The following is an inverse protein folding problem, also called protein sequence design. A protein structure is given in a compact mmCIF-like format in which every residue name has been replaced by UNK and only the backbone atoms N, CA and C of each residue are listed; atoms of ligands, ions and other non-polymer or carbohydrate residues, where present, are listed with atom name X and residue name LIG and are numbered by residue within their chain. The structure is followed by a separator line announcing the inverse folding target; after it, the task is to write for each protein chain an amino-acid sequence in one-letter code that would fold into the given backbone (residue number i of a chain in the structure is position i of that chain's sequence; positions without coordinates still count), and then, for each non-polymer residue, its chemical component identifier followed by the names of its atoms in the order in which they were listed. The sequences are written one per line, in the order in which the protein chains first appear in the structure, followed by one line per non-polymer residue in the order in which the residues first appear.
data_IF_581077075323
#
_entry.id   IF_581077075323
#
_cell.length_a   1.000
_cell.length_b   1.000
_cell.length_c   1.000
_cell.angle_alpha   90.00
_cell.angle_beta   90.00
_cell.angle_gamma   90.00
#
_symmetry.space_group_name_H-M   'P 1'
#
loop_
_entity.id
_entity.type
_entity.pdbx_description
1 polymer ?
#
# COMPACT_ATOMS: atom_id res chain seq x y z
N UNK A 1 -7.08 -3.53 -12.39
CA UNK A 1 -6.16 -3.38 -11.47
C UNK A 1 -6.19 -2.23 -11.11
N UNK A 2 -6.36 -1.21 -9.82
CA UNK A 2 -5.17 -0.04 -9.77
C UNK A 2 -4.57 -0.05 -8.21
N UNK A 3 -4.00 0.76 -8.48
CA UNK A 3 -2.98 1.55 -7.26
C UNK A 3 -3.73 2.19 -6.20
N UNK A 4 -3.71 1.40 -4.75
CA UNK A 4 -4.32 2.69 -3.77
C UNK A 4 -3.23 2.60 -2.95
N UNK A 5 -3.41 4.02 -2.47
CA UNK A 5 -2.45 4.44 -2.06
C UNK A 5 -2.34 4.14 -0.36
N UNK A 6 -1.83 3.70 0.17
CA UNK A 6 -1.94 2.97 1.79
C UNK A 6 -2.24 4.14 3.07
N UNK A 7 -3.11 4.16 4.06
CA UNK A 7 -2.50 4.92 5.32
C UNK A 7 -1.39 4.28 6.10
N UNK A 8 -0.92 5.62 6.61
CA UNK A 8 0.64 5.14 7.26
C UNK A 8 0.89 4.37 8.45
N UNK A 9 -0.32 4.09 8.98
CA UNK A 9 -0.61 2.85 9.86
C UNK A 9 -0.63 1.61 9.38
N UNK A 10 -0.52 1.56 8.34
CA UNK A 10 -0.81 0.15 7.24
C UNK A 10 0.90 -0.55 7.04
N UNK A 11 2.07 1.21 6.95
CA UNK A 11 3.06 0.89 6.54
C UNK A 11 3.67 -0.81 7.24
N UNK A 12 4.68 -1.09 6.69
CA UNK A 12 5.22 -2.37 7.03
C UNK A 12 4.26 -3.47 7.40
N UNK A 13 3.19 -3.58 6.98
CA UNK A 13 1.97 -4.65 6.63
C UNK A 13 2.09 -4.94 5.68
N UNK A 14 2.78 -6.32 4.86
CA UNK A 14 2.43 -6.72 3.72
C UNK A 14 1.65 -7.92 3.36
N UNK A 15 0.96 -8.14 2.71
CA UNK A 15 0.16 -9.26 2.69
C UNK A 15 0.44 -10.13 1.37
N UNK A 16 1.07 -11.73 1.99
CA UNK A 16 1.50 -12.52 0.68
C UNK A 16 0.57 -12.70 -0.56
N UNK A 17 -0.61 -12.50 -0.36
CA UNK A 17 -1.86 -12.31 -1.74
C UNK A 17 -1.67 -11.18 -2.77
N UNK A 18 -1.13 -9.94 -2.39
CA UNK A 18 -0.91 -8.76 -3.06
C UNK A 18 0.96 -8.70 -3.22
N UNK A 19 0.82 -7.49 -4.20
CA UNK A 19 1.47 -6.47 -4.50
C UNK A 19 1.90 -5.06 -4.13
N UNK A 20 2.94 -4.53 -3.58
CA UNK A 20 3.41 -3.02 -3.43
C UNK A 20 4.43 -2.55 -3.91
N UNK A 21 4.34 -1.25 -4.13
CA UNK A 21 4.77 -0.23 -4.57
C UNK A 21 5.66 0.66 -3.42
N UNK A 22 6.70 0.57 -2.95
CA UNK A 22 7.33 1.55 -2.44
C UNK A 22 7.82 2.53 -2.46
N UNK A 23 7.70 3.64 -2.74
CA UNK A 23 8.52 4.76 -2.67
C UNK A 23 9.47 5.37 -1.85
N UNK A 24 10.87 5.55 -1.76
CA UNK A 24 12.01 6.14 -0.97
C UNK A 24 12.62 6.80 -1.33
N UNK A 25 12.53 8.36 -1.39
CA UNK A 25 13.41 9.32 -1.04
C UNK A 25 13.89 9.87 0.12
N UNK A 26 14.99 10.23 -0.34
CA UNK A 26 15.93 11.29 0.96
C UNK A 26 16.84 11.34 0.55
N UNK A 27 17.87 12.59 1.13
CA UNK A 27 19.11 13.10 1.00
C UNK A 27 20.13 11.73 0.20
N UNK A 28 21.24 12.70 -0.30
CA UNK A 28 21.52 11.11 -0.08
C UNK A 28 22.83 10.97 0.61
N UNK A 29 22.85 9.91 1.14
CA UNK A 29 23.72 8.54 2.21
C UNK A 29 22.90 8.78 3.27
N UNK A 30 21.69 9.29 3.30
CA UNK A 30 20.43 9.07 4.14
C UNK A 30 19.63 8.26 4.22
N UNK A 31 18.81 7.58 4.80
CA UNK A 31 17.86 6.38 5.49
C UNK A 31 16.41 7.13 5.37
N UNK A 32 15.72 6.97 4.58
CA UNK A 32 13.90 7.19 4.49
C UNK A 32 13.50 5.89 5.56
N UNK A 33 12.89 6.54 6.84
CA UNK A 33 11.90 5.68 7.36
C UNK A 33 10.14 5.98 6.95
N UNK A 34 9.46 4.83 7.67
CA UNK A 34 7.81 5.33 7.76
C UNK A 34 7.61 6.70 9.07
N UNK A 35 8.31 6.72 9.73
CA UNK A 35 8.86 7.62 10.79
C UNK A 35 9.02 9.19 10.49
N UNK A 36 9.70 9.51 8.88
CA UNK A 36 10.63 10.03 8.70
C UNK A 36 9.50 11.59 8.84
N UNK A 37 9.82 12.80 9.16
CA UNK A 37 9.33 13.96 8.83
C UNK A 37 9.56 14.27 7.18
N UNK A 38 8.46 14.54 6.42
CA UNK A 38 8.40 15.17 5.34
C UNK A 38 9.57 16.58 5.53
N UNK A 39 10.63 16.25 4.64
CA UNK A 39 11.47 17.64 4.62
C UNK A 39 11.67 18.30 3.67
N UNK A 40 11.58 19.54 3.42
CA UNK A 40 12.05 20.15 1.67
C UNK A 40 13.68 19.70 1.70
N UNK A 41 14.28 19.04 0.71
CA UNK A 41 15.73 19.27 0.44
C UNK A 41 16.34 20.23 -0.46
N UNK A 42 17.13 20.74 0.13
CA UNK A 42 18.24 21.38 -0.92
C UNK A 42 19.25 20.65 -1.72
N UNK A 43 19.04 20.15 -2.41
CA UNK A 43 19.54 19.31 -3.84
C UNK A 43 19.03 18.16 -4.39
N UNK A 44 20.14 17.34 -4.99
CA UNK A 44 19.75 16.17 -5.67
C UNK A 44 18.60 15.31 -4.84
N UNK A 45 18.15 14.29 -4.49
CA UNK A 45 17.55 13.02 -3.76
C UNK A 45 18.14 12.01 -4.52
N UNK A 46 18.22 11.21 -3.99
CA UNK A 46 18.49 9.79 -4.06
C UNK A 46 16.78 9.05 -3.60
N UNK A 47 16.52 8.88 -4.69
CA UNK A 47 15.60 8.08 -4.89
C UNK A 47 15.32 6.13 -5.07
N UNK A 48 14.50 5.91 -4.43
CA UNK A 48 15.07 3.67 -4.32
C UNK A 48 13.09 3.77 -4.57
N UNK A 49 12.90 2.78 -5.81
CA UNK A 49 11.85 2.48 -5.56
C UNK A 49 11.46 0.92 -6.19
N UNK A 50 11.17 0.62 -5.04
CA UNK A 50 10.94 -0.86 -4.55
C UNK A 50 9.56 -1.31 -5.31
N UNK A 51 9.19 -2.39 -5.88
CA UNK A 51 8.35 -3.38 -5.61
C UNK A 51 8.13 -4.28 -4.93
N UNK A 52 7.63 -4.96 -4.28
CA UNK A 52 7.51 -5.87 -3.28
C UNK A 52 5.99 -7.02 -3.63
N UNK A 53 6.90 -8.39 -3.75
CA UNK A 53 5.88 -9.25 -4.44
C UNK A 53 5.06 -10.47 -3.64
N UNK A 54 4.53 -10.33 -3.10
CA UNK A 54 3.59 -11.51 -2.10
C UNK A 54 4.22 -13.13 -2.60
N UNK A 55 4.47 -13.93 -2.43
CA UNK A 55 4.50 -15.22 -2.46
C UNK A 55 3.20 -15.96 -3.03
N UNK A 56 2.13 -15.37 -2.70
CA UNK A 56 1.24 -15.93 -3.17
C UNK A 56 0.49 -14.66 -4.64
N UNK A 57 1.07 -13.99 -4.77
CA UNK A 57 0.39 -12.78 -5.79
C UNK A 57 0.41 -13.44 -6.71
N UNK A 58 -0.66 -13.07 -8.03
CA UNK A 58 -0.94 -13.39 -9.36
C UNK A 58 0.25 -12.83 -10.33
N UNK A 59 0.48 -13.61 -11.27
CA UNK A 59 1.49 -13.05 -12.75
C UNK A 59 0.94 -11.65 -13.05
N UNK A 60 -0.30 -11.79 -12.98
CA UNK A 60 -1.05 -10.43 -13.74
C UNK A 60 -0.94 -8.85 -12.53
N UNK A 61 -0.89 -9.88 -11.07
CA UNK A 61 -0.78 -8.37 -9.87
C UNK A 61 0.63 -7.86 -10.12
N UNK A 62 2.02 -8.85 -10.68
CA UNK A 62 2.92 -8.69 -10.37
C UNK A 62 3.33 -7.73 -11.81
N UNK A 63 2.67 -8.23 -12.89
CA UNK A 63 2.96 -7.05 -14.24
C UNK A 63 2.58 -5.97 -13.99
N UNK A 64 1.56 -6.23 -13.14
CA UNK A 64 1.08 -3.99 -12.88
C UNK A 64 2.11 -3.22 -11.86
N UNK A 65 2.40 -4.12 -11.12
CA UNK A 65 3.21 -3.28 -9.96
C UNK A 65 4.76 -2.89 -10.61
N UNK A 66 5.10 -4.08 -11.61
CA UNK A 66 6.57 -3.53 -12.23
C UNK A 66 6.29 -2.36 -13.49
N UNK A 67 4.81 -2.65 -14.61
CA UNK A 67 4.52 -1.63 -14.87
C UNK A 67 4.13 -0.30 -14.67
N UNK A 68 3.94 -0.10 -13.58
CA UNK A 68 3.56 0.88 -12.37
C UNK A 68 4.34 1.63 -11.90
N UNK A 69 5.47 0.76 -11.72
CA UNK A 69 6.79 1.29 -11.03
C UNK A 69 7.53 1.90 -12.13
N UNK A 70 7.34 1.23 -13.64
CA UNK A 70 8.11 2.23 -14.67
C UNK A 70 7.53 3.50 -15.17
N UNK A 71 5.78 3.41 -14.92
CA UNK A 71 5.20 4.54 -15.36
C UNK A 71 6.03 5.56 -14.24
N UNK A 72 6.02 5.62 -12.96
CA UNK A 72 6.60 6.43 -12.01
C UNK A 72 7.95 6.52 -12.06
N UNK A 73 9.05 5.89 -12.55
CA UNK A 73 9.95 6.36 -12.77
C UNK A 73 10.17 7.42 -13.72
N UNK A 74 9.47 7.09 -14.98
CA UNK A 74 9.61 7.72 -15.85
C UNK A 74 8.66 9.44 -15.81
N UNK A 75 7.69 9.30 -14.66
CA UNK A 75 7.40 10.40 -14.54
C UNK A 75 8.31 11.24 -13.25
N UNK A 76 9.22 11.44 -12.85
CA UNK A 76 10.02 11.39 -11.89
C UNK A 76 11.35 12.09 -12.51
N UNK A 77 11.31 11.81 -13.73
CA UNK A 77 12.49 12.82 -14.60
C UNK A 77 13.68 12.32 -14.21
N UNK A 78 14.66 12.10 -13.10
CA UNK A 78 15.61 11.64 -12.99
C UNK A 78 15.33 9.83 -12.84
N UNK A 79 16.93 9.63 -12.17
CA UNK A 79 16.91 7.82 -12.89
C UNK A 79 16.87 7.68 -11.24
N UNK A 80 15.36 7.12 -10.67
CA UNK A 80 15.17 6.28 -9.35
C UNK A 80 16.08 4.94 -9.70
N UNK A 81 16.85 4.11 -8.25
CA UNK A 81 17.03 3.09 -8.36
C UNK A 81 16.09 1.87 -8.37
N UNK A 82 15.78 0.83 -9.04
CA UNK A 82 14.35 0.03 -9.41
C UNK A 82 14.94 -1.23 -8.56
N UNK A 83 14.12 -1.37 -7.38
CA UNK A 83 14.39 -3.35 -6.46
C UNK A 83 13.20 -3.92 -6.70
N UNK A 84 13.71 -5.00 -6.96
CA UNK A 84 12.31 -6.09 -7.07
C UNK A 84 12.82 -6.69 -5.43
N UNK A 85 11.67 -6.86 -4.34
CA UNK A 85 11.77 -7.25 -3.00
C UNK A 85 10.78 -8.63 -3.04
N UNK A 86 11.37 -9.20 -2.78
CA UNK A 86 10.72 -10.54 -2.73
C UNK A 86 10.26 -11.10 -1.11
N UNK A 87 9.06 -11.62 -0.85
CA UNK A 87 8.67 -12.28 0.20
C UNK A 87 10.04 -13.13 0.47
N UNK A 88 10.57 -12.64 2.19
CA UNK A 88 11.12 -13.21 2.78
C UNK A 88 12.40 -13.36 2.08
N UNK A 89 12.59 -12.56 1.75
CA UNK A 89 14.21 -12.68 0.55
C UNK A 89 14.64 -10.57 0.36
N UNK A 90 13.39 -9.84 1.18
CA UNK A 90 13.94 -8.47 0.91
C UNK A 90 15.07 -7.95 1.32
N UNK A 91 16.07 -6.91 0.73
CA UNK A 91 17.11 -6.48 0.72
C UNK A 91 16.94 -5.73 2.17
N UNK A 92 18.32 -5.65 2.78
CA UNK A 92 18.37 -4.80 3.70
C UNK A 92 18.25 -3.25 3.96
N UNK A 93 18.38 -2.87 2.59
CA UNK A 93 17.74 -1.38 2.53
C UNK A 93 16.46 -1.45 2.23
N UNK A 94 15.47 -2.36 1.61
CA UNK A 94 14.38 -1.86 1.89
C UNK A 94 13.80 -2.30 3.67
N UNK A 95 14.31 -3.50 4.19
CA UNK A 95 13.40 -3.64 5.80
C UNK A 95 14.20 -2.24 6.85
N UNK A 96 15.41 -1.63 6.38
CA UNK A 96 15.64 -0.39 7.00
C UNK A 96 14.62 0.97 7.60
N UNK A 97 13.32 1.00 6.39
CA UNK A 97 12.67 1.56 6.30
C UNK A 97 11.74 1.74 7.07
N UNK A 98 11.73 0.90 7.82
CA UNK A 98 10.47 -0.02 8.85
C UNK A 98 11.39 -0.40 10.17
N UNK A 99 11.26 0.84 10.92
CA UNK A 99 12.06 0.93 12.59
C UNK A 99 11.49 -0.82 13.21
N UNK A 100 10.36 -0.45 13.19
CA UNK A 100 9.24 -1.57 13.74
C UNK A 100 9.60 -3.18 13.18
N UNK A 101 10.19 -3.47 11.94
CA UNK A 101 10.14 -4.66 11.27
C UNK A 101 9.02 -4.46 10.28
N UNK A 102 9.22 -5.72 9.75
CA UNK A 102 8.27 -5.92 8.34
C UNK A 102 7.18 -6.48 8.91
N UNK A 103 6.33 -6.71 8.85
CA UNK A 103 5.18 -7.47 9.00
C UNK A 103 4.61 -8.15 7.47
N UNK A 104 4.56 -9.76 7.40
CA UNK A 104 4.29 -10.37 7.03
C UNK A 104 2.94 -11.73 7.17
N UNK A 105 1.94 -11.09 6.77
CA UNK A 105 0.72 -11.66 7.08
C UNK A 105 0.54 -12.49 5.87
N UNK A 106 0.19 -13.71 6.13
CA UNK A 106 -0.17 -14.81 5.90
C UNK A 106 -1.82 -14.97 4.80
N UNK A 107 -2.91 -14.12 6.00
CA UNK A 107 -3.80 -14.66 6.51
C UNK A 107 -4.93 -13.42 5.97
N UNK A 108 -4.98 -12.85 4.99
CA UNK A 108 -6.84 -12.68 4.13
C UNK A 108 -7.46 -14.10 3.69
N UNK A 109 -7.08 -15.24 3.23
CA UNK A 109 -7.69 -16.19 2.91
C UNK A 109 -8.46 -17.03 3.81
N UNK A 110 -7.96 -16.65 4.92
CA UNK A 110 -8.72 -18.03 5.91
C UNK A 110 -9.99 -17.16 7.00
N UNK A 111 -10.01 -15.86 6.86
CA UNK A 111 -11.06 -14.98 7.29
C UNK A 111 -12.15 -14.83 6.39
N UNK A 112 -12.45 -14.68 5.35
CA UNK A 112 -13.22 -14.78 4.00
C UNK A 112 -13.73 -15.88 3.58
N UNK A 113 -13.60 -17.06 4.09
CA UNK A 113 -13.81 -18.56 3.46
C UNK A 113 -14.51 -19.04 4.38
N UNK A 114 -14.69 -18.26 5.60
CA UNK A 114 -15.67 -18.88 6.66
C UNK A 114 -17.40 -18.59 6.14
N UNK A 115 -18.61 -19.31 5.80
CA UNK A 115 -19.90 -19.15 5.59
C UNK A 115 -19.95 -17.97 6.80
N UNK A 116 -20.68 -16.86 6.49
CA UNK A 116 -21.45 -16.47 7.84
C UNK A 116 -22.25 -17.72 8.70
N UNK A 117 -21.87 -17.69 9.77
CA UNK A 117 -22.69 -18.71 10.61
C UNK A 117 -24.09 -17.62 10.62
N UNK A 118 -25.08 -18.79 10.57
CA UNK A 118 -26.89 -18.25 10.77
C UNK A 118 -26.43 -18.37 12.74
N UNK A 119 -26.53 -17.20 12.86
CA UNK A 119 -27.13 -17.11 13.90
C UNK A 119 -28.44 -17.17 13.87
N UNK A 120 -29.21 -18.52 14.49
CA UNK A 120 -31.01 -18.39 14.42
C UNK A 120 -30.82 -18.03 15.81
N UNK A 121 -31.68 -16.34 16.09
CA UNK A 121 -32.46 -16.40 16.84
C UNK A 121 -34.27 -16.42 16.62
N UNK A 122 -35.28 -16.97 17.54
CA UNK A 122 -36.69 -17.49 17.30
C UNK A 122 -36.85 -15.95 18.28
N UNK A 123 -37.52 -15.29 17.40
CA UNK A 123 -38.54 -14.35 18.36
C UNK A 123 -39.08 -13.06 18.35
N UNK A 124 -39.60 -12.82 17.55
CA UNK A 124 -40.84 -11.28 17.78
C UNK A 124 -40.63 -10.34 17.29
N UNK A 125 -41.37 -9.44 16.54
CA UNK A 125 -41.69 -8.50 16.09
C UNK A 125 -41.71 -7.17 17.00
N UNK A 126 -41.11 -5.83 16.45
CA UNK A 126 -41.96 -5.09 15.97
C UNK A 126 -41.56 -3.79 15.15
N UNK A 127 -42.54 -3.59 13.86
CA UNK A 127 -42.86 -2.12 13.25
C UNK A 127 -41.78 -0.82 13.69
N UNK A 128 -42.19 -0.20 12.60
CA UNK A 128 -41.56 0.75 12.67
C UNK A 128 -40.27 1.70 12.58
N UNK A 129 -39.58 2.19 11.43
CA UNK A 129 -38.68 3.09 11.19
C UNK A 129 -38.86 3.99 10.56
N UNK A 130 -38.68 5.52 11.04
CA UNK A 130 -38.04 6.38 9.81
C UNK A 130 -36.91 6.98 10.81
N UNK A 131 -35.60 6.93 10.63
CA UNK A 131 -34.63 7.84 10.75
C UNK A 131 -33.52 7.62 9.21
N UNK A 132 -34.09 8.98 8.97
CA UNK A 132 -32.82 9.44 7.52
C UNK A 132 -31.80 10.07 8.23
N UNK A 133 -30.73 9.75 8.35
CA UNK A 133 -29.87 10.68 8.65
C UNK A 133 -28.49 10.07 8.07
N UNK A 134 -28.48 11.04 6.96
CA UNK A 134 -27.25 11.53 5.84
C UNK A 134 -26.18 10.94 5.81
N UNK A 135 -25.55 10.28 5.26
CA UNK A 135 -23.84 10.12 4.95
C UNK A 135 -23.54 11.13 4.16
N UNK A 136 -22.40 12.05 4.09
CA UNK A 136 -21.49 12.11 2.99
C UNK A 136 -21.41 11.30 1.86
N UNK A 137 -21.40 11.26 0.32
CA UNK A 137 -20.72 10.98 -0.43
C UNK A 137 -19.55 11.08 -0.68
N UNK A 138 -19.03 10.04 -0.78
CA UNK A 138 -17.10 9.55 -0.92
C UNK A 138 -17.83 10.12 -2.76
N UNK A 139 -17.30 11.31 -2.74
CA UNK A 139 -16.47 11.26 -3.98
C UNK A 139 -14.80 10.58 -4.06
N UNK A 140 -15.12 9.38 -4.47
CA UNK A 140 -13.55 8.52 -4.41
C UNK A 140 -13.06 9.41 -6.23
N UNK A 141 -12.14 10.22 -5.97
CA UNK A 141 -11.52 10.77 -7.22
C UNK A 141 -10.08 9.59 -7.06
N UNK A 142 -10.37 9.17 -8.51
CA UNK A 142 -9.55 8.86 -9.11
C UNK A 142 -7.91 9.80 -8.50
N UNK A 143 -7.12 9.66 -7.53
CA UNK A 143 -6.05 10.24 -6.88
C UNK A 143 -4.93 9.43 -7.42
N UNK A 144 -4.41 9.63 -9.00
CA UNK A 144 -2.59 9.61 -9.18
C UNK A 144 -2.07 9.23 -8.20
N UNK A 145 -0.83 8.42 -8.06
CA UNK A 145 0.03 8.54 -6.92
C UNK A 145 0.88 10.23 -6.65
N UNK A 146 0.60 10.51 -5.53
CA UNK A 146 0.92 11.64 -5.35
C UNK A 146 2.71 11.58 -4.50
N UNK A 147 3.43 12.00 -5.58
CA UNK A 147 5.08 11.70 -5.07
C UNK A 147 5.38 14.01 -4.94
N UNK A 148 5.51 14.59 -4.12
CA UNK A 148 6.05 15.62 -3.43
C UNK A 148 7.37 15.63 -4.42
N UNK A 149 7.75 16.15 -5.23
CA UNK A 149 8.87 16.48 -5.47
C UNK A 149 9.77 17.75 -4.50
N UNK A 150 10.87 16.88 -4.69
CA UNK A 150 11.78 17.68 -3.75
C UNK A 150 11.63 17.87 -2.23
N UNK A 151 11.25 16.92 -1.54
CA UNK A 151 10.91 16.20 -0.41
C UNK A 151 11.60 14.78 -0.03
N UNK A 152 11.97 14.68 1.37
CA UNK A 152 12.11 13.26 1.94
C UNK A 152 10.78 13.11 2.20
N UNK A 153 10.46 11.41 1.69
CA UNK A 153 9.55 10.88 1.93
C UNK A 153 9.43 9.57 1.34
N UNK A 154 8.60 8.49 2.02
CA UNK A 154 8.26 7.42 2.28
C UNK A 154 6.90 7.00 1.72
N UNK A 155 6.18 6.65 0.39
CA UNK A 155 4.70 6.51 -0.01
C UNK A 155 4.72 4.59 -0.04
N UNK A 156 3.91 4.02 0.33
CA UNK A 156 3.71 2.95 -0.10
C UNK A 156 2.39 2.93 -0.97
N UNK A 157 2.04 1.96 -1.56
CA UNK A 157 0.47 1.67 -2.15
C UNK A 157 0.64 0.21 -2.35
N UNK A 158 -0.57 -0.19 -2.24
CA UNK A 158 -1.32 -1.75 -2.32
C UNK A 158 -1.81 -1.87 -3.96
N UNK A 159 -1.85 -2.85 -4.42
CA UNK A 159 -2.45 -3.11 -5.55
C UNK A 159 -3.39 -4.22 -5.56
N UNK A 160 -4.30 -4.10 -4.59
CA UNK A 160 -5.27 -5.28 -3.83
C UNK A 160 -6.49 -5.91 -5.14
N UNK A 161 -6.41 -7.25 -5.13
CA UNK A 161 -7.17 -8.07 -5.57
C UNK A 161 -8.84 -7.36 -6.10
N UNK A 162 -9.38 -6.98 -4.97
CA UNK A 162 -10.71 -6.27 -4.59
C UNK A 162 -10.63 -5.16 -4.05
N UNK A 163 -11.41 -3.85 -4.33
CA UNK A 163 -11.29 -2.90 -3.84
C UNK A 163 -11.75 -3.30 -1.79
N UNK A 164 -10.84 -2.48 -1.16
CA UNK A 164 -12.02 -1.93 -0.28
C UNK A 164 -13.44 -1.77 0.07
N UNK A 165 -14.05 -2.67 0.12
CA UNK A 165 -15.43 -2.14 0.77
C UNK A 165 -15.01 -1.50 1.84
N UNK A 166 -15.18 -0.36 2.08
CA UNK A 166 -15.52 0.61 3.22
C UNK A 166 -16.76 0.63 3.86
#
# INVERSE_FOLDING_TARGET
MQVVALPKEQYGNFYSGDCYIVYAASEFGQTSGTDTKVSQVNGPLEVHLHFWLGSHTSTDEAGVAVFKTVELDDYLGGPPVQHREVQGNESNRFKSYFKSGIRESHFIFLLWSLPPWPVDFPGVLDSSSPASHMFPSEQGSSAGIPGVPGSSAIFITGIPEKPFLG
#
